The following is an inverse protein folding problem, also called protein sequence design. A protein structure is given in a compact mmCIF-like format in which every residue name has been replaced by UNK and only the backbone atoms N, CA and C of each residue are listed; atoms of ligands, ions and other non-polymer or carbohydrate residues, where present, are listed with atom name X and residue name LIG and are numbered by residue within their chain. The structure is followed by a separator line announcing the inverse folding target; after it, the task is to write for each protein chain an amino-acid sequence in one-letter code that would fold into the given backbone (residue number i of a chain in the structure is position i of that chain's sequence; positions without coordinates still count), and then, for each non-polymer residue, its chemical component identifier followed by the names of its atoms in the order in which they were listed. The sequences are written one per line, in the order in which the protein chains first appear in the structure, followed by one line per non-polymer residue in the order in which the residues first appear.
data_IF_152884714117
#
_entry.id   IF_152884714117
#
_cell.length_a   1.000
_cell.length_b   1.000
_cell.length_c   1.000
_cell.angle_alpha   90.00
_cell.angle_beta   90.00
_cell.angle_gamma   90.00
#
_symmetry.space_group_name_H-M   'P 1'
#
loop_
_entity.id
_entity.type
_entity.pdbx_description
1 polymer ?
#
# COMPACT_ATOMS: atom_id res chain seq x y z
N UNK A 1 13.58 -20.73 -38.11
CA UNK A 1 14.68 -20.88 -37.13
C UNK A 1 14.92 -19.28 -36.10
N UNK A 2 15.19 -18.88 -36.47
CA UNK A 2 15.63 -16.83 -35.92
C UNK A 2 13.97 -16.35 -35.57
N UNK A 3 13.29 -16.72 -36.37
CA UNK A 3 11.71 -15.87 -35.62
C UNK A 3 11.51 -16.69 -34.24
N UNK A 4 11.70 -18.35 -34.34
CA UNK A 4 11.50 -19.46 -33.33
C UNK A 4 12.05 -18.45 -32.14
N UNK A 5 13.24 -18.02 -32.32
CA UNK A 5 13.99 -17.51 -30.99
C UNK A 5 14.00 -16.19 -30.64
N UNK A 6 13.62 -15.92 -31.77
CA UNK A 6 12.69 -13.90 -30.78
C UNK A 6 11.46 -14.29 -30.05
N UNK A 7 10.26 -15.17 -30.78
CA UNK A 7 9.38 -15.26 -30.19
C UNK A 7 9.62 -16.31 -28.13
N UNK A 8 10.93 -17.02 -28.35
CA UNK A 8 11.14 -17.48 -26.96
C UNK A 8 11.69 -16.18 -26.16
N UNK A 9 12.74 -15.47 -26.83
CA UNK A 9 12.87 -14.28 -26.17
C UNK A 9 12.06 -13.05 -25.46
N UNK A 10 10.77 -12.82 -26.47
CA UNK A 10 9.84 -12.45 -26.29
C UNK A 10 8.94 -12.97 -24.71
N UNK A 11 8.78 -14.18 -25.32
CA UNK A 11 8.13 -15.29 -24.03
C UNK A 11 8.59 -15.27 -22.78
N UNK A 12 10.15 -15.47 -22.78
CA UNK A 12 10.72 -15.12 -21.22
C UNK A 12 10.66 -13.70 -20.69
N UNK A 13 11.02 -13.01 -21.47
CA UNK A 13 10.55 -11.44 -21.11
C UNK A 13 9.55 -11.62 -20.53
N UNK A 14 7.93 -11.36 -21.34
CA UNK A 14 6.88 -11.70 -20.72
C UNK A 14 7.44 -12.37 -19.37
N UNK A 15 7.40 -13.54 -19.12
CA UNK A 15 7.25 -14.76 -18.25
C UNK A 15 8.50 -13.70 -16.68
N UNK A 16 9.07 -13.15 -17.24
CA UNK A 16 10.14 -12.37 -16.16
C UNK A 16 9.48 -11.08 -15.66
N UNK A 17 8.91 -10.15 -16.70
CA UNK A 17 7.97 -8.94 -16.39
C UNK A 17 6.53 -9.66 -15.12
N UNK A 18 5.82 -10.49 -16.00
CA UNK A 18 4.68 -10.82 -14.65
C UNK A 18 4.89 -11.89 -13.36
N UNK A 19 6.19 -11.99 -13.57
CA UNK A 19 6.82 -12.82 -12.16
C UNK A 19 6.95 -11.62 -11.14
N UNK A 20 7.89 -10.19 -12.00
CA UNK A 20 8.07 -9.23 -11.09
C UNK A 20 6.70 -8.10 -10.43
N UNK A 21 5.63 -8.44 -11.54
CA UNK A 21 4.52 -7.52 -11.47
C UNK A 21 3.76 -8.18 -10.24
N UNK A 22 3.55 -9.95 -10.53
CA UNK A 22 3.16 -10.50 -9.30
C UNK A 22 3.65 -10.57 -7.85
N UNK A 23 4.89 -9.52 -7.54
CA UNK A 23 5.36 -9.61 -6.16
C UNK A 23 5.59 -8.33 -5.94
N UNK A 24 5.44 -7.41 -7.32
CA UNK A 24 6.07 -5.30 -6.90
C UNK A 24 4.39 -5.40 -5.78
N UNK A 25 4.93 -4.50 -4.20
CA UNK A 25 4.29 -4.58 -3.60
C UNK A 25 2.93 -2.77 -3.89
N UNK A 26 3.07 -2.36 -5.29
CA UNK A 26 1.85 -1.54 -5.72
C UNK A 26 1.23 -2.06 -6.28
N UNK A 27 1.46 -2.99 -7.24
CA UNK A 27 0.36 -3.94 -7.88
C UNK A 27 -0.10 -4.53 -7.20
N UNK A 28 0.34 -5.13 -6.20
CA UNK A 28 -0.11 -5.85 -4.74
C UNK A 28 -1.37 -4.99 -4.08
N UNK A 29 -0.90 -4.01 -3.65
CA UNK A 29 -2.21 -2.88 -3.09
C UNK A 29 -2.89 -2.53 -3.72
N UNK A 30 -2.51 -2.10 -5.06
CA UNK A 30 -4.03 -1.84 -6.50
C UNK A 30 -4.72 -2.96 -6.63
N UNK A 31 -4.05 -4.10 -6.50
CA UNK A 31 -5.46 -5.39 -6.99
C UNK A 31 -6.35 -5.82 -6.01
N UNK A 32 -5.31 -5.23 -4.71
CA UNK A 32 -6.27 -6.18 -3.41
C UNK A 32 -6.59 -5.12 -2.68
N UNK A 33 -6.53 -4.22 -2.62
CA UNK A 33 -6.88 -2.58 -1.86
C UNK A 33 -7.71 -1.70 -2.81
N UNK A 34 -8.74 -1.86 -2.83
CA UNK A 34 -10.00 -1.02 -3.90
C UNK A 34 -10.67 0.46 -3.33
N UNK A 35 -10.50 1.38 -3.08
CA UNK A 35 -11.26 2.64 -2.53
C UNK A 35 -12.60 2.80 -3.38
N UNK A 36 -13.76 2.51 -3.49
CA UNK A 36 -14.83 2.91 -3.86
C UNK A 36 -15.58 3.87 -3.46
N UNK A 37 -15.56 5.29 -4.25
CA UNK A 37 -16.79 6.45 -3.63
C UNK A 37 -17.84 6.44 -4.42
N UNK A 38 -18.29 5.50 -5.65
CA UNK A 38 -18.63 5.58 -6.44
C UNK A 38 -20.59 4.77 -5.45
N UNK A 39 -21.03 5.98 -4.41
CA UNK A 39 -22.79 5.96 -4.64
C UNK A 39 -23.18 4.45 -4.90
N UNK A 40 -22.50 3.20 -3.73
CA UNK A 40 -23.81 2.11 -3.91
C UNK A 40 -25.25 2.69 -3.47
N UNK A 41 -26.30 2.04 -3.91
CA UNK A 41 -27.45 1.85 -3.15
C UNK A 41 -27.79 2.81 -1.77
N UNK A 42 -26.98 3.00 -0.68
CA UNK A 42 -26.65 3.62 0.34
C UNK A 42 -25.54 4.99 0.39
N UNK A 43 -25.18 5.39 -0.61
CA UNK A 43 -24.23 6.51 -0.56
C UNK A 43 -22.82 6.23 -0.06
N UNK A 44 -22.62 5.22 0.56
CA UNK A 44 -21.78 5.39 1.51
C UNK A 44 -19.96 4.67 0.62
N UNK A 45 -18.99 5.23 1.22
CA UNK A 45 -17.55 4.71 0.81
C UNK A 45 -17.56 3.24 0.69
N UNK A 46 -16.83 2.47 -0.18
CA UNK A 46 -16.57 0.89 0.38
C UNK A 46 -14.93 0.67 0.10
N UNK A 47 -14.12 0.27 1.16
CA UNK A 47 -13.14 -0.27 0.93
C UNK A 47 -13.06 -1.85 0.59
N UNK A 48 -12.89 -2.26 -0.10
CA UNK A 48 -12.36 -3.61 -0.82
C UNK A 48 -10.80 -4.58 -0.62
N UNK A 49 -11.02 -5.20 0.00
CA UNK A 49 -9.89 -6.03 0.53
C UNK A 49 -9.79 -7.14 0.09
N UNK A 50 -9.57 -7.48 -1.18
CA UNK A 50 -9.65 -8.82 -1.89
C UNK A 50 -10.93 -9.04 -1.60
N UNK A 51 -11.54 -10.55 -1.46
CA UNK A 51 -12.84 -10.73 -1.35
C UNK A 51 -13.85 -9.88 -0.87
N UNK A 52 -13.09 -9.28 0.54
CA UNK A 52 -13.71 -8.69 1.63
C UNK A 52 -14.61 -7.28 1.13
N UNK A 53 -15.36 -6.73 1.81
CA UNK A 53 -15.94 -5.51 1.32
C UNK A 53 -15.97 -5.03 2.87
N UNK A 54 -15.53 -3.58 3.17
CA UNK A 54 -15.66 -3.03 4.47
C UNK A 54 -16.49 -1.16 4.19
N UNK A 55 -17.53 -1.12 4.17
CA UNK A 55 -18.39 -0.16 4.34
C UNK A 55 -17.44 1.14 5.24
N UNK A 56 -17.24 2.03 4.79
CA UNK A 56 -16.38 3.07 5.77
C UNK A 56 -17.80 4.34 5.88
N UNK A 57 -17.85 4.11 7.19
CA UNK A 57 -18.83 5.31 7.69
C UNK A 57 -18.38 6.20 8.68
N UNK A 58 -16.98 5.73 8.44
CA UNK A 58 -15.85 7.18 9.52
C UNK A 58 -14.12 7.48 8.93
N UNK A 59 -13.62 7.82 9.47
CA UNK A 59 -12.44 8.25 8.97
C UNK A 59 -11.46 6.82 8.96
N UNK A 60 -10.63 6.42 7.77
CA UNK A 60 -9.87 5.90 7.79
C UNK A 60 -8.31 6.44 7.87
N UNK A 61 -7.02 5.64 8.28
CA UNK A 61 -6.11 6.12 8.92
C UNK A 61 -5.17 5.08 8.02
N UNK A 62 -4.00 5.49 7.29
CA UNK A 62 -3.26 4.39 6.79
C UNK A 62 -1.63 4.71 7.28
N UNK A 63 -1.38 3.55 8.17
CA UNK A 63 0.31 3.13 8.29
C UNK A 63 1.14 2.45 7.38
N UNK A 64 2.18 2.75 6.74
CA UNK A 64 2.82 2.18 5.74
C UNK A 64 4.46 2.17 6.45
N UNK A 65 4.67 0.60 6.45
CA UNK A 65 6.04 0.26 6.80
C UNK A 65 6.99 -0.38 6.06
N UNK A 66 8.14 -0.27 5.86
CA UNK A 66 9.15 -0.95 5.43
C UNK A 66 10.20 -0.67 3.85
N UNK A 67 10.67 -1.07 3.06
CA UNK A 67 11.42 -0.52 2.39
C UNK A 67 10.59 0.19 1.10
N UNK A 68 9.39 -0.69 0.56
CA UNK A 68 8.32 -0.43 -0.12
C UNK A 68 6.95 0.55 0.05
N UNK A 69 7.31 1.20 1.21
CA UNK A 69 6.51 1.95 1.69
C UNK A 69 5.83 3.16 1.05
N UNK A 70 7.42 4.16 0.62
CA UNK A 70 7.62 5.39 0.12
C UNK A 70 7.21 4.95 -1.81
N UNK A 71 7.52 3.66 -2.35
CA UNK A 71 7.42 3.10 -4.07
C UNK A 71 5.49 3.82 -3.71
N UNK A 72 4.84 2.89 -3.01
CA UNK A 72 3.46 2.87 -2.68
C UNK A 72 3.20 4.04 -2.48
N UNK A 73 3.39 5.28 -1.51
CA UNK A 73 2.63 6.40 -1.63
C UNK A 73 3.26 7.34 -2.39
N UNK A 74 4.24 7.72 -2.77
CA UNK A 74 4.85 8.44 -4.54
C UNK A 74 4.72 7.84 -5.46
N UNK A 75 4.05 6.76 -6.19
CA UNK A 75 3.79 6.55 -7.29
C UNK A 75 2.45 6.76 -7.34
N UNK A 76 2.14 8.28 -8.55
CA UNK A 76 1.02 8.91 -9.01
C UNK A 76 -0.37 8.05 -9.15
N UNK A 77 -0.93 6.79 -8.85
CA UNK A 77 -1.83 5.88 -9.14
C UNK A 77 -2.77 5.42 -8.19
N UNK A 78 -2.19 5.12 -6.97
CA UNK A 78 -2.60 4.51 -6.15
C UNK A 78 -3.55 4.91 -4.94
N UNK A 79 -2.77 6.21 -4.41
CA UNK A 79 -3.45 6.69 -3.17
C UNK A 79 -4.09 8.27 -3.66
N UNK A 80 -3.52 9.05 -5.07
CA UNK A 80 -4.28 9.67 -5.53
C UNK A 80 -5.72 10.08 -5.85
N UNK A 81 -6.39 8.85 -6.25
CA UNK A 81 -7.95 8.74 -5.75
C UNK A 81 -8.53 8.47 -4.80
N UNK A 82 -7.88 9.16 -3.67
CA UNK A 82 -8.06 8.65 -1.84
C UNK A 82 -8.14 9.94 -1.19
N UNK A 83 -7.86 11.42 -2.64
CA UNK A 83 -7.68 12.28 -2.03
C UNK A 83 -7.00 12.56 -0.51
N UNK A 84 -5.70 11.89 -0.20
CA UNK A 84 -5.25 12.14 1.00
C UNK A 84 -3.75 12.33 1.24
N UNK A 85 -3.83 13.06 2.23
CA UNK A 85 -2.17 13.77 2.35
C UNK A 85 -1.74 12.65 3.19
N UNK A 86 -0.45 12.79 3.10
CA UNK A 86 0.09 11.52 3.52
C UNK A 86 2.03 12.29 4.17
N UNK A 87 2.27 12.11 5.43
CA UNK A 87 3.64 12.20 5.99
C UNK A 87 4.55 10.82 5.70
N UNK A 88 5.70 11.15 5.09
CA UNK A 88 6.57 10.05 4.80
C UNK A 88 7.88 10.68 6.41
N UNK A 89 8.07 9.37 7.17
CA UNK A 89 9.05 9.20 8.01
C UNK A 89 10.17 8.53 7.35
N UNK A 90 11.59 7.97 7.35
CA UNK A 90 12.30 7.27 7.48
C UNK A 90 13.19 7.37 8.69
N UNK A 91 13.88 6.07 8.67
CA UNK A 91 14.58 5.28 9.99
C UNK A 91 14.74 4.01 9.95
N UNK A 92 15.05 3.41 10.74
CA UNK A 92 15.65 2.31 11.02
C UNK A 92 16.91 2.21 9.93
N UNK A 93 18.00 3.09 9.94
CA UNK A 93 18.91 3.10 9.23
C UNK A 93 19.87 2.02 9.37
N UNK A 94 20.22 0.82 8.23
CA UNK A 94 21.38 -0.56 8.24
C UNK A 94 20.38 -1.40 8.99
N UNK A 95 19.11 -1.52 9.17
CA UNK A 95 18.27 -2.21 9.42
C UNK A 95 18.05 -2.41 11.22
N UNK A 96 18.06 -1.34 11.60
CA UNK A 96 18.66 -1.19 13.44
C UNK A 96 17.58 -0.46 13.97
N UNK A 97 17.07 -0.48 14.77
CA UNK A 97 15.76 0.66 15.34
C UNK A 97 16.88 1.60 15.69
N UNK A 98 16.60 2.74 15.15
CA UNK A 98 16.94 4.14 15.63
C UNK A 98 16.00 4.68 15.84
N UNK A 99 16.36 6.36 16.43
CA UNK A 99 16.02 7.30 17.20
C UNK A 99 14.66 7.64 16.14
N UNK A 100 14.65 7.97 15.14
CA UNK A 100 14.03 8.25 13.93
C UNK A 100 13.07 7.14 13.83
N UNK A 101 13.12 5.78 13.71
CA UNK A 101 11.77 4.86 13.60
C UNK A 101 11.32 5.00 15.10
N UNK A 102 11.65 5.08 16.23
CA UNK A 102 11.29 5.08 17.91
C UNK A 102 10.32 6.66 17.61
N UNK A 103 10.58 7.74 17.17
CA UNK A 103 9.91 8.90 17.09
C UNK A 103 8.74 8.82 16.39
N UNK A 104 8.87 8.04 14.99
CA UNK A 104 7.65 7.49 14.48
C UNK A 104 7.02 6.82 14.71
N UNK A 105 7.09 5.97 15.42
CA UNK A 105 6.15 4.92 16.47
C UNK A 105 5.34 5.58 17.17
N UNK A 106 6.56 6.57 18.05
CA UNK A 106 5.42 7.23 19.33
C UNK A 106 4.55 8.15 18.49
N UNK A 107 4.73 9.05 17.30
CA UNK A 107 3.81 9.79 16.28
C UNK A 107 2.68 8.95 15.84
N UNK A 108 2.74 7.66 15.33
CA UNK A 108 1.81 6.74 15.02
C UNK A 108 0.93 6.44 16.21
N UNK A 109 1.33 6.15 17.83
CA UNK A 109 0.60 6.07 18.75
C UNK A 109 -0.01 7.27 19.23
N UNK A 110 0.51 8.70 19.21
CA UNK A 110 -0.29 9.29 19.20
C UNK A 110 -1.38 9.73 18.51
N UNK A 111 -1.25 9.23 17.37
CA UNK A 111 -2.43 9.46 16.75
C UNK A 111 -3.59 8.82 16.85
N UNK A 112 -3.00 7.09 16.81
CA UNK A 112 -4.15 6.38 17.19
C UNK A 112 -4.65 6.99 18.44
N UNK A 113 -4.16 7.45 19.72
CA UNK A 113 -4.58 7.27 21.14
C UNK A 113 -5.25 8.67 21.26
N UNK A 114 -5.16 9.73 20.49
CA UNK A 114 -5.50 10.72 20.52
C UNK A 114 -6.35 11.44 19.66
N UNK A 115 -6.11 10.49 18.41
CA UNK A 115 -7.54 10.96 17.49
C UNK A 115 -8.36 10.32 16.83
N UNK A 116 -8.33 8.82 17.15
CA UNK A 116 -9.52 8.08 16.58
C UNK A 116 -10.42 7.40 17.35
N UNK A 117 -11.69 7.19 16.96
CA UNK A 117 -12.63 6.77 17.54
C UNK A 117 -13.00 5.05 17.52
N UNK A 118 -13.42 4.32 18.09
CA UNK A 118 -13.35 3.18 17.95
C UNK A 118 -14.24 2.53 16.70
N UNK A 119 -14.98 3.60 15.99
CA UNK A 119 -15.62 3.02 14.59
C UNK A 119 -14.67 4.00 13.26
N UNK A 120 -13.23 4.05 13.75
CA UNK A 120 -12.46 4.43 12.69
C UNK A 120 -11.84 3.53 12.08
N UNK A 121 -11.36 3.36 10.95
CA UNK A 121 -9.98 2.17 10.78
C UNK A 121 -8.90 2.56 10.56
N UNK A 122 -7.92 1.77 11.07
CA UNK A 122 -6.67 1.63 11.33
C UNK A 122 -6.27 0.74 10.11
N UNK A 123 -5.16 0.93 8.72
CA UNK A 123 -5.12 0.35 7.85
C UNK A 123 -3.51 0.11 8.38
N UNK A 124 -2.88 -0.73 8.33
CA UNK A 124 -1.60 -1.13 7.94
C UNK A 124 -0.89 -2.02 7.24
N UNK A 125 0.02 -1.50 6.60
CA UNK A 125 0.73 -1.83 5.61
C UNK A 125 2.21 -1.94 5.98
N UNK A 126 2.61 -3.47 5.51
CA UNK A 126 3.86 -3.81 5.97
C UNK A 126 4.83 -4.80 4.91
N UNK A 127 5.79 -4.06 4.54
CA UNK A 127 6.53 -4.52 3.60
C UNK A 127 7.96 -5.43 4.19
N UNK A 128 8.44 -5.91 3.90
CA UNK A 128 9.31 -7.12 4.60
C UNK A 128 10.87 -6.19 4.41
N UNK A 129 11.59 -6.67 5.41
CA UNK A 129 13.06 -5.82 4.63
C UNK A 129 13.80 -7.65 3.88
N UNK A 130 14.70 -6.41 3.34
CA UNK A 130 15.76 -7.72 2.50
C UNK A 130 17.14 -7.22 3.23
N UNK A 131 16.93 -8.28 4.01
CA UNK A 131 17.95 -8.92 4.79
C UNK A 131 19.43 -8.48 3.82
#
# INVERSE_FOLDING_TARGET
MIEKMKNMKANALKLFRTAIDAVDPYTCVKHYLVFNNNSSHNGKAELHIGNNHITLDHNLYVAAFGKAAIGSAQENGTYSSWNCSFDVYEGAEHNLPDQAAMNTAQRIQTMISDTMCADDIFLVLISGNIL
#
